data_IF_705620735181
#
_entry.id   IF_705620735181
#
_cell.length_a   1.000
_cell.length_b   1.000
_cell.length_c   1.000
_cell.angle_alpha   90.00
_cell.angle_beta   90.00
_cell.angle_gamma   90.00
#
_symmetry.space_group_name_H-M   'P 1'
#
loop_
_entity.id
_entity.type
_entity.pdbx_description
1 polymer ?
#
# COMPACT_ATOMS: atom_id res chain seq x y z
N UNK A 1 -9.11 0.82 23.46
CA UNK A 1 -9.92 1.66 22.27
C UNK A 1 -9.60 2.12 21.48
N UNK A 2 -9.33 1.34 20.36
CA UNK A 2 -9.11 1.99 18.73
C UNK A 2 -9.61 0.82 17.54
N UNK A 3 -9.36 -0.04 17.74
CA UNK A 3 -9.14 -0.98 16.40
C UNK A 3 -10.79 -1.12 16.05
N UNK A 4 -12.05 -1.14 17.17
CA UNK A 4 -13.05 -1.34 17.10
C UNK A 4 -14.01 -0.25 16.32
N UNK A 5 -13.65 1.17 16.65
CA UNK A 5 -13.50 2.07 15.27
C UNK A 5 -13.05 2.47 14.38
N UNK A 6 -11.62 1.82 14.21
CA UNK A 6 -11.12 1.18 12.76
C UNK A 6 -11.78 0.30 11.68
N UNK A 7 -12.45 -0.87 12.63
CA UNK A 7 -12.95 -1.51 12.45
C UNK A 7 -14.56 -1.24 11.17
N UNK A 8 -14.96 -0.44 12.36
CA UNK A 8 -16.14 0.32 11.79
C UNK A 8 -16.57 0.97 10.53
N UNK A 9 -15.07 1.72 11.03
CA UNK A 9 -15.02 2.74 9.30
C UNK A 9 -14.69 2.30 8.26
N UNK A 10 -13.94 1.17 8.35
CA UNK A 10 -13.97 0.03 7.37
C UNK A 10 -14.98 -0.42 6.65
N UNK A 11 -15.72 -1.06 7.81
CA UNK A 11 -17.07 -1.64 7.25
C UNK A 11 -18.13 -0.27 6.21
N UNK A 12 -18.09 1.17 7.39
CA UNK A 12 -18.87 2.28 6.67
C UNK A 12 -18.55 2.53 5.35
N UNK A 13 -17.05 2.17 4.72
CA UNK A 13 -16.64 2.64 3.62
C UNK A 13 -16.45 1.37 2.97
N UNK A 14 -17.31 0.03 3.51
CA UNK A 14 -16.77 -1.16 2.29
C UNK A 14 -15.32 -1.43 1.62
N UNK A 15 -15.02 -1.22 2.46
CA UNK A 15 -13.31 -1.76 2.22
C UNK A 15 -12.59 -2.36 3.51
N UNK A 16 -11.70 -3.11 3.54
CA UNK A 16 -11.10 -3.71 4.46
C UNK A 16 -10.66 -2.71 5.47
N UNK A 17 -10.27 -3.54 6.53
CA UNK A 17 -9.13 -3.23 7.74
C UNK A 17 -8.05 -2.54 7.01
N UNK A 18 -7.79 -3.59 6.84
CA UNK A 18 -6.08 -3.25 5.61
C UNK A 18 -5.58 -1.52 4.75
N UNK A 19 -7.31 -2.09 4.08
CA UNK A 19 -7.12 -1.00 3.00
C UNK A 19 -7.34 0.76 4.00
N UNK A 20 -8.20 0.25 4.93
CA UNK A 20 -8.25 1.56 5.60
C UNK A 20 -7.17 2.32 6.24
N UNK A 21 -6.13 1.35 6.84
CA UNK A 21 -4.58 1.21 7.71
C UNK A 21 -3.89 2.07 6.34
N UNK A 22 -4.15 1.25 5.26
CA UNK A 22 -2.79 1.86 4.44
C UNK A 22 -3.33 3.11 3.51
N UNK A 23 -5.02 3.58 3.35
CA UNK A 23 -5.28 5.29 3.36
C UNK A 23 -4.55 6.04 4.44
N UNK A 24 -4.81 5.90 5.67
CA UNK A 24 -4.11 6.51 6.52
C UNK A 24 -3.11 6.86 6.48
N UNK A 25 -2.00 5.95 6.55
CA UNK A 25 -0.66 5.96 6.28
C UNK A 25 0.19 6.55 5.23
N UNK A 26 -1.13 7.08 3.73
CA UNK A 26 -0.78 7.36 3.21
C UNK A 26 -0.88 9.04 3.09
N UNK A 27 -1.33 9.27 3.62
CA UNK A 27 -1.80 10.68 4.06
C UNK A 27 -0.62 11.22 5.35
N UNK A 28 -0.22 10.56 5.92
CA UNK A 28 1.04 11.03 6.65
C UNK A 28 2.24 10.46 6.49
N UNK A 29 2.54 9.48 5.48
CA UNK A 29 3.99 9.37 5.37
C UNK A 29 4.61 10.04 4.22
N UNK A 30 5.79 10.62 4.23
CA UNK A 30 6.45 11.13 2.91
C UNK A 30 6.23 9.84 1.65
N UNK A 31 5.82 10.65 0.91
CA UNK A 31 6.27 9.52 -0.60
C UNK A 31 7.72 9.12 -0.82
N UNK A 32 8.38 8.09 -0.88
CA UNK A 32 9.60 8.26 -1.52
C UNK A 32 9.62 8.21 -2.93
N UNK A 33 10.59 9.44 -3.20
CA UNK A 33 10.61 10.13 -4.36
C UNK A 33 11.89 9.10 -5.47
N UNK A 34 12.34 8.40 -4.77
CA UNK A 34 13.57 7.62 -5.15
C UNK A 34 12.89 6.41 -5.37
N UNK A 35 11.28 5.93 -5.30
CA UNK A 35 11.15 4.64 -5.75
C UNK A 35 9.33 5.16 -5.94
N UNK A 36 9.04 5.92 -6.84
CA UNK A 36 8.00 6.52 -7.28
C UNK A 36 6.22 5.63 -7.63
N UNK A 37 6.75 4.45 -7.78
CA UNK A 37 5.82 3.25 -7.87
C UNK A 37 5.47 3.51 -6.83
N UNK A 38 6.09 2.91 -5.63
CA UNK A 38 5.57 2.99 -4.42
C UNK A 38 4.31 3.47 -3.64
N UNK A 39 4.12 5.00 -4.44
CA UNK A 39 2.49 5.57 -3.83
C UNK A 39 1.41 4.43 -4.55
N UNK A 40 1.34 3.51 -5.06
CA UNK A 40 0.58 2.66 -5.47
C UNK A 40 1.28 0.90 -4.83
N UNK A 41 2.08 1.22 -4.03
CA UNK A 41 1.90 -0.18 -3.46
C UNK A 41 1.04 -0.39 -2.63
N UNK A 42 0.55 -1.55 -2.75
CA UNK A 42 -0.91 -2.40 -2.07
C UNK A 42 -1.90 -1.93 -2.37
N UNK A 43 -2.34 -1.72 -3.73
CA UNK A 43 -3.66 -1.35 -4.34
C UNK A 43 -4.38 -2.23 -4.79
N UNK A 44 -3.20 -3.07 -5.45
CA UNK A 44 -4.07 -4.52 -5.81
C UNK A 44 -3.02 -5.68 -4.93
N UNK A 45 -4.14 -6.48 -4.58
CA UNK A 45 -3.21 -7.59 -4.11
C UNK A 45 -3.02 -8.63 -5.34
N UNK A 46 -1.83 -9.09 -5.71
CA UNK A 46 -1.83 -9.68 -6.36
C UNK A 46 -1.11 -11.57 -5.44
N UNK A 47 -1.27 -11.66 -4.99
CA UNK A 47 -0.81 -12.90 -4.09
C UNK A 47 0.30 -13.27 -4.19
N UNK A 48 1.20 -12.81 -4.64
CA UNK A 48 2.56 -12.62 -4.76
C UNK A 48 3.23 -12.31 -3.87
N UNK A 49 3.98 -12.63 -2.86
CA UNK A 49 4.94 -12.23 -1.64
C UNK A 49 6.11 -11.49 -2.30
N UNK A 50 6.77 -11.87 -3.50
CA UNK A 50 7.83 -10.82 -4.19
C UNK A 50 7.26 -9.85 -4.92
N UNK A 51 6.12 -9.45 -5.44
CA UNK A 51 5.46 -8.86 -6.04
C UNK A 51 6.25 -7.01 -5.84
N UNK A 52 6.87 -6.84 -4.82
CA UNK A 52 7.27 -5.54 -5.02
C UNK A 52 8.80 -5.51 -5.19
N UNK A 53 9.49 -6.44 -4.95
CA UNK A 53 10.62 -6.70 -5.81
C UNK A 53 10.76 -6.58 -7.18
N UNK A 54 9.66 -7.68 -7.91
CA UNK A 54 9.50 -7.54 -9.25
C UNK A 54 9.13 -6.40 -9.98
N UNK A 55 8.46 -5.73 -9.06
CA UNK A 55 7.65 -4.52 -9.59
C UNK A 55 9.79 -3.19 -9.78
N UNK A 56 10.48 -3.73 -8.66
CA UNK A 56 11.47 -2.44 -8.49
C UNK A 56 12.18 -3.61 -9.74
N UNK A 57 12.87 -4.56 -9.93
CA UNK A 57 13.51 -5.16 -11.30
C UNK A 57 12.75 -4.74 -11.88
N UNK A 58 11.42 -4.16 -12.83
CA UNK A 58 11.16 -4.22 -14.06
C UNK A 58 11.06 -2.27 -14.41
N UNK A 59 11.12 -1.50 -12.99
CA UNK A 59 11.28 -0.13 -13.27
C UNK A 59 12.68 0.40 -13.09
N UNK A 60 13.58 -0.55 -12.34
CA UNK A 60 15.23 -0.35 -11.72
C UNK A 60 16.23 -1.20 -12.19
N UNK A 61 15.78 -2.35 -12.58
CA UNK A 61 16.83 -3.14 -12.68
C UNK A 61 17.46 -3.25 -13.91
N UNK A 62 16.53 -2.96 -14.64
CA UNK A 62 17.66 -2.10 -16.55
C UNK A 62 18.44 -0.93 -16.03
N UNK A 63 19.41 -1.42 -15.40
CA UNK A 63 20.64 -0.70 -15.66
C UNK A 63 21.49 -1.53 -16.66
N UNK A 64 21.95 -1.30 -17.31
CA UNK A 64 23.38 -1.87 -18.26
C UNK A 64 24.37 -3.00 -17.29
#
# INVERSE_FOLDING_TARGET
MRDSAAKEEARRLGISLAELLRRSLRLTLPTDQSRPWMRYAGMIESGDARSSQRIDDIVYGQKD
#
